data_IF_492987295489
#
_entry.id   IF_492987295489
#
_cell.length_a   1.000
_cell.length_b   1.000
_cell.length_c   1.000
_cell.angle_alpha   90.00
_cell.angle_beta   90.00
_cell.angle_gamma   90.00
#
_symmetry.space_group_name_H-M   'P 1'
#
loop_
_entity.id
_entity.type
_entity.pdbx_description
1 polymer ?
#
# COMPACT_ATOMS: atom_id res chain seq x y z
N UNK A 1 -9.21 -11.95 9.49
CA UNK A 1 -9.24 -10.82 10.25
C UNK A 1 -7.99 -10.07 10.71
N UNK A 2 -7.29 -9.44 9.82
CA UNK A 2 -5.61 -8.86 10.23
C UNK A 2 -5.66 -8.03 10.79
N UNK A 3 -6.42 -6.87 10.15
CA UNK A 3 -6.19 -5.48 11.10
C UNK A 3 -7.96 -4.98 10.74
N UNK A 4 -8.10 -3.97 12.03
CA UNK A 4 -9.21 -3.50 12.47
C UNK A 4 -9.11 -2.07 12.94
N UNK A 5 -9.88 -1.40 12.64
CA UNK A 5 -9.87 0.05 12.94
C UNK A 5 -11.07 0.18 13.39
N UNK A 6 -11.68 0.95 14.99
CA UNK A 6 -12.68 1.04 15.83
C UNK A 6 -12.78 2.85 15.95
N UNK A 7 -14.45 3.18 15.56
CA UNK A 7 -14.31 4.58 15.64
C UNK A 7 -13.02 6.08 15.08
N UNK A 8 -12.47 5.43 14.45
CA UNK A 8 -11.44 6.25 14.08
C UNK A 8 -12.01 7.84 14.11
N UNK A 9 -11.17 8.35 14.72
CA UNK A 9 -11.67 10.46 14.21
C UNK A 9 -9.98 10.78 14.32
N UNK A 10 -10.15 11.59 13.08
CA UNK A 10 -8.99 13.01 13.10
C UNK A 10 -9.37 14.21 12.31
N UNK A 11 -8.94 15.19 13.45
CA UNK A 11 -9.04 16.45 12.76
C UNK A 11 -7.56 17.05 12.58
N UNK A 12 -7.66 18.22 11.61
CA UNK A 12 -6.94 19.23 11.10
C UNK A 12 -7.58 20.84 11.00
N UNK A 13 -6.17 21.31 12.01
CA UNK A 13 -6.53 23.01 11.89
C UNK A 13 -7.89 23.67 12.29
N UNK A 14 -7.87 22.81 13.59
CA UNK A 14 -9.57 23.29 14.25
C UNK A 14 -10.29 22.24 14.41
N UNK A 15 -11.13 22.65 13.55
CA UNK A 15 -12.74 22.24 12.99
C UNK A 15 -12.72 20.90 12.36
N UNK A 16 -11.68 21.22 11.19
CA UNK A 16 -11.54 20.00 10.26
C UNK A 16 -11.44 18.76 10.16
N UNK A 17 -12.46 18.09 10.46
CA UNK A 17 -12.52 16.36 10.81
C UNK A 17 -12.92 15.36 9.56
N UNK A 18 -11.41 15.55 9.43
CA UNK A 18 -11.03 14.54 7.92
C UNK A 18 -11.37 13.04 8.19
N UNK A 19 -11.76 12.64 9.33
CA UNK A 19 -11.54 11.20 9.47
C UNK A 19 -13.15 11.09 10.11
N UNK A 20 -14.04 10.78 10.71
CA UNK A 20 -15.37 10.59 11.76
C UNK A 20 -15.83 9.54 12.01
N UNK A 21 -15.28 8.91 12.96
CA UNK A 21 -16.08 7.74 13.27
C UNK A 21 -15.70 6.36 12.35
N UNK A 22 -14.56 6.19 11.85
CA UNK A 22 -14.58 5.41 10.64
C UNK A 22 -13.95 3.78 11.38
N UNK A 23 -15.02 2.95 11.45
CA UNK A 23 -14.47 1.32 11.76
C UNK A 23 -14.49 0.55 10.29
N UNK A 24 -13.64 0.11 10.24
CA UNK A 24 -13.56 -1.31 8.96
C UNK A 24 -12.41 -2.44 9.62
N UNK A 25 -12.35 -3.34 8.84
CA UNK A 25 -11.49 -4.29 8.89
C UNK A 25 -10.68 -4.76 7.74
N UNK A 26 -9.48 -5.61 7.56
CA UNK A 26 -9.16 -5.97 6.83
C UNK A 26 -8.74 -7.22 6.54
N UNK A 27 -9.03 -8.31 6.01
CA UNK A 27 -8.66 -9.87 6.35
C UNK A 27 -7.66 -10.07 5.28
N UNK A 28 -7.18 -11.05 6.02
CA UNK A 28 -5.57 -11.79 5.26
C UNK A 28 -6.11 -12.25 4.02
N UNK A 29 -4.82 -12.06 3.13
CA UNK A 29 -5.40 -12.27 1.42
C UNK A 29 -6.56 -11.80 0.81
N UNK A 30 -7.54 -10.78 1.29
CA UNK A 30 -8.10 -10.14 0.21
C UNK A 30 -7.81 -8.39 -0.19
N UNK A 31 -7.94 -8.31 -0.93
CA UNK A 31 -7.22 -7.35 -2.02
C UNK A 31 -8.40 -6.55 -1.89
N UNK A 32 -8.21 -4.80 -1.10
CA UNK A 32 -9.15 -4.53 -0.86
C UNK A 32 -8.65 -2.75 -1.66
N UNK A 33 -9.42 -2.47 -2.16
CA UNK A 33 -9.52 -1.18 -2.58
C UNK A 33 -10.26 0.24 -2.05
N UNK A 34 -9.57 1.23 -1.78
CA UNK A 34 -9.94 2.46 -0.87
C UNK A 34 -10.37 3.72 -1.70
N UNK A 35 -11.83 3.80 -2.01
CA UNK A 35 -12.20 4.57 -3.45
C UNK A 35 -12.92 5.89 -2.75
N UNK A 36 -12.70 6.99 -3.29
CA UNK A 36 -14.09 8.43 -3.11
C UNK A 36 -13.38 9.61 -3.57
N UNK A 37 -13.54 10.69 -3.15
CA UNK A 37 -13.41 11.69 -4.11
C UNK A 37 -12.37 12.58 -3.11
N UNK A 38 -11.68 13.47 -4.28
CA UNK A 38 -10.53 14.20 -3.10
C UNK A 38 -11.08 14.61 -2.18
N UNK A 39 -10.25 14.95 -1.17
CA UNK A 39 -10.61 15.09 0.18
C UNK A 39 -11.68 13.89 1.03
N UNK A 40 -11.95 12.95 0.52
CA UNK A 40 -12.86 12.18 1.31
C UNK A 40 -12.17 11.56 2.44
N UNK A 41 -11.14 11.78 2.88
CA UNK A 41 -9.92 11.22 4.15
C UNK A 41 -9.16 9.91 3.73
N UNK A 42 -9.30 9.33 2.18
CA UNK A 42 -8.05 8.26 1.94
C UNK A 42 -7.13 8.25 2.81
N UNK A 43 -6.18 9.06 2.04
CA UNK A 43 -4.77 9.04 2.38
C UNK A 43 -4.89 9.28 3.82
N UNK A 44 -5.51 10.19 4.56
CA UNK A 44 -5.43 10.18 6.05
C UNK A 44 -5.98 9.07 6.92
N UNK A 45 -6.91 8.39 6.14
CA UNK A 45 -7.61 6.64 6.48
C UNK A 45 -6.05 5.98 6.77
N UNK A 46 -5.57 5.85 5.19
CA UNK A 46 -3.96 4.88 5.11
C UNK A 46 -3.13 5.73 6.30
N UNK A 47 -3.03 7.03 6.61
CA UNK A 47 -2.07 7.60 7.45
C UNK A 47 -1.83 6.72 8.87
N UNK A 48 -3.41 6.88 9.11
CA UNK A 48 -3.61 6.24 10.63
C UNK A 48 -3.16 4.83 10.91
N UNK A 49 -3.67 4.10 9.91
CA UNK A 49 -3.69 2.41 10.00
C UNK A 49 -2.30 2.45 9.76
N UNK A 50 -1.16 3.05 8.80
CA UNK A 50 0.02 2.27 8.50
C UNK A 50 0.64 3.33 9.80
N UNK A 51 0.42 4.12 10.74
CA UNK A 51 1.07 4.78 11.87
C UNK A 51 1.72 6.22 11.30
N UNK A 52 2.01 6.49 10.32
CA UNK A 52 2.29 7.68 9.69
C UNK A 52 1.60 9.03 10.70
N UNK A 53 0.21 8.96 10.95
CA UNK A 53 -0.61 9.73 12.10
C UNK A 53 -1.37 8.76 12.95
N UNK A 54 -1.27 10.01 14.04
CA UNK A 54 -2.02 8.97 15.64
C UNK A 54 -3.84 9.34 15.55
N UNK A 55 -4.25 8.83 15.52
CA UNK A 55 -5.97 9.16 15.76
C UNK A 55 -5.96 10.16 16.68
N UNK A 56 -7.31 11.24 17.05
CA UNK A 56 -7.52 11.86 17.80
C UNK A 56 -8.68 10.86 18.62
N UNK A 57 -9.39 10.04 18.14
CA UNK A 57 -9.97 9.14 18.97
C UNK A 57 -10.30 7.66 18.17
N UNK A 58 -10.36 6.28 18.84
CA UNK A 58 -10.13 5.38 18.13
C UNK A 58 -9.09 4.23 18.46
N UNK A 59 -9.27 3.36 17.94
CA UNK A 59 -8.08 2.20 18.13
C UNK A 59 -8.26 1.43 16.89
N UNK A 60 -7.22 0.88 16.95
CA UNK A 60 -6.25 0.12 15.76
C UNK A 60 -5.57 -1.33 16.24
N UNK A 61 -6.05 -2.22 15.79
CA UNK A 61 -5.72 -3.03 15.78
C UNK A 61 -5.30 -4.25 15.06
N UNK A 62 -3.96 -4.71 15.23
CA UNK A 62 -3.52 -5.83 14.00
C UNK A 62 -2.98 -6.96 14.93
N UNK A 63 -3.39 -8.10 14.09
CA UNK A 63 -3.04 -9.40 14.37
C UNK A 63 -3.73 -9.57 16.40
N UNK A 64 -4.69 -8.67 16.49
CA UNK A 64 -5.78 -8.65 17.73
C UNK A 64 -4.83 -7.94 19.00
N UNK A 65 -3.93 -7.39 18.43
CA UNK A 65 -2.74 -6.22 19.60
C UNK A 65 -3.36 -4.84 18.82
N UNK A 66 -3.63 -4.06 20.30
CA UNK A 66 -3.74 -2.57 19.81
C UNK A 66 -2.23 -2.07 19.38
N UNK A 67 -2.15 -1.40 17.97
CA UNK A 67 -1.05 -0.60 17.88
C UNK A 67 -1.18 1.00 17.48
N UNK A 68 -2.35 1.86 17.52
CA UNK A 68 -2.11 2.71 17.29
C UNK A 68 -1.60 3.96 18.14
N UNK A 69 -1.10 3.30 19.35
CA UNK A 69 0.23 4.49 19.88
C UNK A 69 1.70 3.85 19.71
N UNK A 70 1.85 3.13 18.87
CA UNK A 70 3.00 2.26 17.91
C UNK A 70 3.81 3.28 17.07
N UNK A 71 4.90 4.00 17.45
CA UNK A 71 5.79 4.57 16.06
C UNK A 71 5.50 3.75 14.77
N UNK A 72 5.88 4.18 13.20
CA UNK A 72 5.91 3.65 12.60
C UNK A 72 6.84 2.83 12.19
N UNK A 73 8.00 2.39 12.92
CA UNK A 73 9.17 1.24 13.00
C UNK A 73 8.39 0.44 13.74
N UNK A 74 7.78 0.44 14.60
CA UNK A 74 7.34 -0.64 15.30
C UNK A 74 6.04 -1.38 14.41
N UNK A 75 5.21 -0.40 14.18
CA UNK A 75 4.48 -1.00 12.62
C UNK A 75 4.98 -1.93 11.49
N UNK A 76 5.95 -1.33 11.07
CA UNK A 76 6.40 -2.29 9.82
C UNK A 76 7.28 -3.37 10.39
N UNK A 77 7.67 -3.66 11.61
CA UNK A 77 8.25 -4.48 12.21
C UNK A 77 7.72 -6.10 12.41
N UNK A 78 6.06 -4.85 12.61
CA UNK A 78 5.05 -6.12 13.23
C UNK A 78 4.11 -6.62 11.47
N UNK A 79 4.83 -5.94 10.47
CA UNK A 79 4.97 -6.24 9.43
C UNK A 79 3.53 -5.17 8.55
N UNK A 80 3.30 -4.21 8.95
CA UNK A 80 2.38 -3.28 8.75
C UNK A 80 3.31 -2.13 8.18
N UNK A 81 3.28 -1.97 6.51
CA UNK A 81 3.71 -1.37 5.48
C UNK A 81 3.21 -0.60 4.85
N UNK A 82 3.78 0.61 4.13
CA UNK A 82 3.27 1.47 3.25
C UNK A 82 4.36 1.50 2.24
N UNK A 83 3.88 1.40 0.93
CA UNK A 83 4.65 2.54 -0.03
C UNK A 83 4.03 4.17 -0.06
N UNK A 84 5.26 4.99 -0.31
CA UNK A 84 5.08 6.46 0.16
C UNK A 84 4.43 7.05 -1.08
N UNK A 85 3.65 7.77 -0.76
CA UNK A 85 3.66 9.10 -2.58
C UNK A 85 4.83 9.25 -3.14
N UNK A 86 6.12 9.43 -2.35
CA UNK A 86 6.97 9.98 -3.07
C UNK A 86 7.94 8.71 -3.03
N UNK A 87 8.60 8.82 -4.20
CA UNK A 87 9.84 7.75 -4.56
C UNK A 87 10.81 7.77 -3.44
N UNK A 88 10.57 6.46 -2.70
CA UNK A 88 11.70 6.18 -1.55
C UNK A 88 12.79 5.07 -2.17
N UNK A 89 13.33 5.59 -2.89
CA UNK A 89 14.40 4.67 -3.79
C UNK A 89 15.44 5.25 -3.31
N UNK A 90 16.76 4.93 -3.61
CA UNK A 90 17.68 5.43 -3.37
C UNK A 90 18.49 5.42 -5.24
N UNK A 91 18.55 6.86 -5.61
CA UNK A 91 18.42 7.34 -7.01
C UNK A 91 20.15 6.80 -7.38
N UNK A 92 21.04 6.89 -6.44
CA UNK A 92 22.18 6.64 -6.70
C UNK A 92 22.57 5.51 -6.41
N UNK A 93 22.28 4.32 -5.98
CA UNK A 93 22.66 3.22 -5.69
C UNK A 93 21.60 2.14 -6.82
N UNK A 94 22.45 1.20 -7.08
CA UNK A 94 21.50 -0.18 -8.13
C UNK A 94 20.33 -0.62 -7.43
N UNK A 95 19.92 -1.13 -8.16
CA UNK A 95 18.10 -1.61 -7.96
C UNK A 95 19.22 -3.07 -6.79
N UNK A 96 19.77 -3.69 -7.14
CA UNK A 96 20.34 -4.60 -6.07
C UNK A 96 20.38 -3.61 -5.05
N UNK A 97 21.11 -2.74 -4.55
CA UNK A 97 21.56 -2.28 -3.71
C UNK A 97 20.43 -1.34 -3.18
N UNK A 98 19.17 -1.29 -3.79
CA UNK A 98 17.84 -0.72 -2.94
C UNK A 98 17.45 -1.80 -2.41
N UNK A 99 16.95 -2.97 -3.06
CA UNK A 99 16.44 -4.17 -2.47
C UNK A 99 17.25 -4.32 -1.25
N UNK A 100 18.38 -4.63 -1.33
CA UNK A 100 19.41 -5.19 -0.43
C UNK A 100 19.16 -4.34 1.57
N UNK A 101 19.00 -3.09 1.17
CA UNK A 101 18.35 -2.49 2.24
C UNK A 101 17.71 -3.18 3.09
N UNK A 102 16.50 -2.96 2.68
CA UNK A 102 15.31 -3.54 3.54
C UNK A 102 15.55 -4.70 4.35
N UNK A 103 16.02 -5.30 3.10
CA UNK A 103 16.77 -7.09 3.78
C UNK A 103 17.49 -6.93 4.68
N UNK A 104 18.39 -6.48 4.50
CA UNK A 104 19.56 -6.09 5.59
C UNK A 104 18.80 -5.59 7.10
N UNK A 105 18.00 -4.51 6.92
CA UNK A 105 17.48 -4.33 8.05
C UNK A 105 16.14 -5.24 8.67
N UNK A 106 15.64 -5.80 8.46
CA UNK A 106 14.91 -7.33 8.42
C UNK A 106 15.75 -8.53 8.97
N UNK A 107 16.13 -8.53 8.69
CA UNK A 107 17.29 -9.92 8.90
C UNK A 107 18.34 -9.27 10.26
N UNK A 108 18.40 -8.45 10.95
CA UNK A 108 18.84 -7.82 11.83
C UNK A 108 20.16 -7.69 12.04
N UNK A 109 21.19 -7.62 10.58
CA UNK A 109 22.18 -7.52 10.18
C UNK A 109 22.80 -6.36 9.96
N UNK A 110 22.28 -5.10 10.47
CA UNK A 110 22.50 -3.78 10.58
C UNK A 110 23.98 -3.07 11.50
N UNK A 111 24.34 -4.49 12.08
CA UNK A 111 25.79 -4.33 13.38
C UNK A 111 26.68 -4.86 12.84
N UNK A 112 27.03 -5.38 11.44
CA UNK A 112 27.65 -5.96 10.78
C UNK A 112 28.26 -5.47 9.27
N UNK A 113 27.81 -3.91 9.58
CA UNK A 113 27.92 -3.09 8.18
C UNK A 113 29.45 -2.64 8.00
N UNK A 114 30.27 -3.74 8.29
CA UNK A 114 31.75 -3.22 8.35
C UNK A 114 32.45 -4.15 7.92
N UNK A 115 31.66 -5.81 7.36
CA UNK A 115 32.02 -7.16 7.40
C UNK A 115 31.65 -7.43 5.85
N UNK A 116 31.58 -7.10 5.45
CA UNK A 116 31.03 -8.03 3.47
C UNK A 116 29.52 -8.16 3.85
N UNK A 117 29.01 -7.50 3.19
CA UNK A 117 27.36 -7.33 2.94
C UNK A 117 27.18 -8.27 1.69
N UNK A 118 28.35 -8.19 0.90
CA UNK A 118 28.14 -9.07 -0.57
C UNK A 118 28.39 -10.62 -0.14
N UNK A 119 28.78 -11.12 1.10
CA UNK A 119 29.34 -12.12 1.57
C UNK A 119 28.19 -13.07 2.46
N UNK A 120 26.90 -11.93 2.34
CA UNK A 120 25.87 -13.03 3.00
C UNK A 120 24.98 -13.87 2.15
N UNK A 121 25.10 -14.58 2.00
CA UNK A 121 24.37 -15.54 0.45
C UNK A 121 23.08 -15.25 0.68
N UNK A 122 22.28 -15.48 2.05
CA UNK A 122 21.06 -14.97 1.98
C UNK A 122 20.38 -14.21 1.75
N UNK A 123 20.78 -13.04 2.03
CA UNK A 123 20.30 -11.75 1.65
C UNK A 123 20.75 -11.42 0.53
N UNK A 124 21.64 -11.97 -0.32
CA UNK A 124 21.84 -12.05 -1.74
C UNK A 124 21.39 -12.65 -2.62
N UNK A 125 20.66 -14.18 -2.52
CA UNK A 125 19.78 -14.58 -3.00
C UNK A 125 18.05 -14.17 -3.00
N UNK A 126 17.71 -13.91 -1.70
CA UNK A 126 15.85 -12.77 -1.73
C UNK A 126 16.36 -12.06 -2.07
N UNK A 127 17.62 -10.98 -2.57
CA UNK A 127 17.80 -9.58 -3.12
C UNK A 127 17.31 -10.15 -4.73
N UNK A 128 17.93 -11.13 -5.48
CA UNK A 128 17.92 -11.63 -6.13
C UNK A 128 16.41 -12.14 -6.98
N UNK A 129 15.78 -13.13 -5.72
CA UNK A 129 14.70 -13.08 -6.06
C UNK A 129 13.27 -12.02 -5.95
N UNK A 130 13.17 -11.08 -4.94
CA UNK A 130 12.81 -9.74 -5.22
C UNK A 130 12.69 -9.29 -6.18
N UNK A 131 14.12 -9.27 -7.11
CA UNK A 131 14.10 -8.83 -8.36
C UNK A 131 13.61 -8.95 -9.37
N UNK A 132 13.89 -10.50 -9.57
CA UNK A 132 12.77 -11.35 -10.23
C UNK A 132 11.44 -11.24 -10.44
N UNK A 133 10.97 -11.35 -9.17
CA UNK A 133 9.36 -11.20 -8.93
C UNK A 133 8.98 -10.15 -9.13
N UNK A 134 9.73 -8.70 -9.00
CA UNK A 134 9.16 -7.10 -9.57
C UNK A 134 9.77 -7.28 -11.29
N UNK A 135 10.34 -7.92 -11.78
CA UNK A 135 10.25 -7.78 -13.42
C UNK A 135 12.17 -7.17 -13.80
N UNK A 136 12.50 -7.05 -12.58
CA UNK A 136 13.57 -6.42 -12.67
C UNK A 136 15.16 -6.62 -12.82
N UNK A 137 15.17 -7.93 -12.82
CA UNK A 137 16.60 -8.94 -12.52
C UNK A 137 17.72 -8.49 -13.38
N UNK A 138 17.43 -8.13 -14.68
CA UNK A 138 18.22 -8.29 -15.70
C UNK A 138 18.42 -6.82 -15.68
N UNK A 139 18.02 -6.10 -15.20
CA UNK A 139 18.64 -4.53 -14.72
C UNK A 139 19.11 -4.23 -12.88
N UNK A 140 19.20 -5.45 -12.60
CA UNK A 140 20.01 -5.33 -11.10
C UNK A 140 21.59 -4.69 -10.98
N UNK A 141 21.69 -4.23 -12.03
CA UNK A 141 23.07 -3.25 -11.45
C UNK A 141 23.05 -2.36 -12.11
N UNK A 142 21.76 -1.74 -12.91
CA UNK A 142 21.64 -0.54 -13.14
C UNK A 142 21.42 0.42 -11.68
N UNK A 143 21.66 1.95 -11.83
CA UNK A 143 21.30 2.87 -10.96
C UNK A 143 19.56 2.81 -11.12
N UNK A 144 19.05 3.23 -9.67
CA UNK A 144 18.02 3.55 -9.85
C UNK A 144 17.17 4.62 -10.93
N UNK A 145 18.56 5.74 -10.93
CA UNK A 145 18.25 6.73 -11.80
C UNK A 145 17.85 6.66 -13.04
N UNK A 146 17.98 5.55 -13.79
CA UNK A 146 18.01 5.48 -15.19
C UNK A 146 16.86 4.51 -15.41
N UNK A 147 15.65 4.22 -13.87
CA UNK A 147 14.73 3.67 -14.58
C UNK A 147 13.71 4.62 -14.82
N UNK A 148 12.41 3.98 -15.86
CA UNK A 148 11.19 4.95 -16.29
C UNK A 148 10.53 5.19 -14.96
N UNK A 149 9.19 5.61 -14.86
CA UNK A 149 8.69 5.97 -13.99
C UNK A 149 7.75 4.53 -13.56
N UNK A 150 7.34 4.05 -14.52
CA UNK A 150 6.94 2.62 -14.14
C UNK A 150 7.31 1.17 -13.29
N UNK A 151 9.15 1.41 -13.76
CA UNK A 151 9.92 0.62 -13.54
C UNK A 151 10.47 1.12 -11.95
N UNK A 152 10.31 2.54 -11.72
CA UNK A 152 10.62 2.81 -10.60
C UNK A 152 9.22 2.49 -9.42
N UNK A 153 8.41 2.74 -9.77
CA UNK A 153 7.13 2.10 -9.16
C UNK A 153 7.70 0.39 -9.19
N UNK A 154 7.81 -0.29 -9.90
CA UNK A 154 7.72 -1.79 -9.73
C UNK A 154 9.48 -1.96 -8.32
N UNK A 155 9.86 -0.89 -8.41
CA UNK A 155 11.35 -1.26 -7.77
C UNK A 155 10.75 -0.55 -6.09
N UNK A 156 9.71 0.62 -5.63
CA UNK A 156 9.19 0.52 -4.48
C UNK A 156 8.18 -0.80 -4.39
N UNK A 157 7.37 -1.22 -5.04
CA UNK A 157 6.72 -2.50 -4.44
C UNK A 157 7.93 -3.73 -4.11
N UNK A 158 8.90 -3.95 -4.88
CA UNK A 158 10.22 -4.48 -4.41
C UNK A 158 10.35 -4.23 -2.95
N UNK A 159 11.07 -2.90 -2.81
CA UNK A 159 11.49 -2.64 -1.52
C UNK A 159 10.58 -2.89 -0.35
N UNK A 160 9.33 -2.46 -0.45
CA UNK A 160 8.53 -2.79 0.39
C UNK A 160 7.84 -4.47 0.95
N UNK A 161 8.21 -5.71 -0.38
CA UNK A 161 7.86 -6.88 -0.25
C UNK A 161 9.15 -7.02 0.45
N UNK A 162 10.27 -6.39 0.02
CA UNK A 162 11.45 -6.65 0.86
C UNK A 162 11.43 -7.01 2.56
N UNK A 163 11.05 -6.02 3.14
CA UNK A 163 10.53 -5.91 4.60
C UNK A 163 9.81 -7.04 5.14
N UNK A 164 9.07 -7.92 3.59
CA UNK A 164 8.46 -9.25 5.01
C UNK A 164 6.67 -8.56 5.48
N UNK A 165 6.12 -7.61 4.32
CA UNK A 165 4.52 -7.43 4.95
C UNK A 165 3.76 -8.37 5.11
N UNK A 166 3.04 -8.24 6.32
CA UNK A 166 1.42 -8.91 6.59
C UNK A 166 0.84 -8.01 5.80
N UNK A 167 0.91 -6.86 5.54
CA UNK A 167 -0.51 -6.04 5.24
C UNK A 167 0.37 -4.46 4.47
N UNK A 168 0.17 -4.52 3.41
CA UNK A 168 0.82 -3.27 2.44
C UNK A 168 0.17 -2.58 1.80
N UNK A 169 0.07 -0.94 2.32
CA UNK A 169 -0.82 0.16 2.00
C UNK A 169 -0.55 0.72 0.71
N UNK A 170 -0.99 0.43 -0.67
CA UNK A 170 -0.62 1.68 -1.64
C UNK A 170 -1.56 2.76 -2.00
N UNK A 171 -0.59 3.49 -1.94
CA UNK A 171 -1.44 5.34 -2.31
C UNK A 171 -1.11 5.49 -3.74
N UNK A 172 -2.32 5.48 -4.39
CA UNK A 172 -2.16 5.82 -6.20
C UNK A 172 -0.54 5.19 -6.83
N UNK A 173 -0.77 3.67 -6.92
CA UNK A 173 0.29 2.94 -7.56
C UNK A 173 0.40 3.25 -8.99
N UNK A 174 -0.87 3.27 -9.26
CA UNK A 174 -0.67 3.53 -11.14
C UNK A 174 -0.68 5.48 -11.31
N UNK A 175 -0.47 6.37 -10.33
CA UNK A 175 -0.30 7.64 -10.82
C UNK A 175 0.47 7.75 -11.93
N UNK A 176 0.33 8.68 -12.83
CA UNK A 176 0.85 9.71 -14.01
C UNK A 176 1.28 8.20 -15.17
N UNK A 177 1.07 7.45 -15.07
CA UNK A 177 1.03 6.35 -15.99
C UNK A 177 0.17 6.10 -17.05
N UNK A 178 0.79 5.20 -18.05
CA UNK A 178 -0.14 4.65 -19.08
C UNK A 178 -0.52 3.64 -19.03
N UNK A 179 -1.75 3.39 -19.77
CA UNK A 179 -2.44 2.00 -19.51
C UNK A 179 -1.73 0.79 -19.18
N UNK A 180 -0.83 0.90 -19.88
CA UNK A 180 -0.04 -0.72 -20.00
C UNK A 180 0.44 -1.01 -19.01
N UNK A 181 1.29 0.31 -18.07
CA UNK A 181 2.06 0.75 -17.18
C UNK A 181 1.40 0.05 -15.73
N UNK A 182 0.13 1.04 -16.00
CA UNK A 182 -0.78 0.46 -14.99
C UNK A 182 -0.58 -0.99 -14.67
N UNK A 183 -1.70 -1.94 -16.36
CA UNK A 183 -2.05 -2.82 -15.92
C UNK A 183 -0.94 -3.50 -15.71
N UNK A 184 0.24 -3.74 -16.09
CA UNK A 184 1.76 -4.56 -15.39
C UNK A 184 1.67 -4.26 -14.00
N UNK A 185 1.87 -2.91 -13.64
CA UNK A 185 1.71 -2.83 -11.83
C UNK A 185 0.59 -3.53 -11.31
N UNK A 186 -0.66 -4.05 -11.98
CA UNK A 186 -1.84 -3.96 -11.24
C UNK A 186 -1.58 -5.58 -11.02
N UNK A 187 -1.33 -6.16 -12.46
CA UNK A 187 -1.16 -7.56 -12.77
C UNK A 187 0.06 -8.04 -11.25
N UNK A 188 1.14 -7.42 -11.44
CA UNK A 188 1.82 -7.71 -10.52
C UNK A 188 1.59 -7.50 -8.97
N UNK A 189 0.40 -7.14 -8.27
CA UNK A 189 -0.51 -6.61 -7.13
C UNK A 189 -0.85 -8.04 -6.73
N UNK A 190 -1.52 -8.06 -7.97
CA UNK A 190 -3.16 -9.40 -8.02
C UNK A 190 -1.84 -10.72 -7.67
N UNK A 191 -1.02 -11.32 -8.59
CA UNK A 191 -0.14 -12.04 -7.65
C UNK A 191 0.55 -11.86 -6.88
N UNK A 192 1.20 -11.42 -6.44
CA UNK A 192 1.55 -11.22 -5.17
C UNK A 192 0.27 -11.14 -4.40
N UNK A 193 -0.25 -11.14 -3.95
CA UNK A 193 -2.25 -10.94 -3.47
C UNK A 193 -2.28 -12.64 -3.33
N UNK A 194 -2.21 -13.20 -4.50
CA UNK A 194 -2.40 -14.49 -4.60
C UNK A 194 -1.42 -15.19 -4.53
N UNK A 195 -0.46 -14.92 -4.07
CA UNK A 195 0.93 -15.83 -3.69
C UNK A 195 0.78 -15.87 -2.26
N UNK A 196 0.17 -14.76 -1.46
CA UNK A 196 0.37 -14.21 -0.04
C UNK A 196 1.59 -13.98 0.16
N UNK A 197 2.23 -13.09 -0.88
CA UNK A 197 3.27 -12.06 -0.19
C UNK A 197 2.86 -10.94 0.58
N UNK A 198 1.74 -10.49 0.93
CA UNK A 198 1.26 -9.13 1.64
C UNK A 198 -0.47 -9.74 1.48
N UNK A 199 -1.06 -9.01 2.06
CA UNK A 199 -2.30 -8.27 2.02
C UNK A 199 -2.61 -6.93 1.49
N UNK A 200 -3.21 -6.51 0.65
CA UNK A 200 -2.69 -5.40 -0.42
C UNK A 200 -4.11 -4.48 0.08
N UNK A 201 -3.38 -3.55 0.38
CA UNK A 201 -4.79 -2.21 0.66
C UNK A 201 -4.54 -0.78 -0.90
N UNK A 202 -5.08 -0.64 -1.40
CA UNK A 202 -4.58 0.21 -2.18
C UNK A 202 -6.22 1.36 -2.89
N UNK A 203 -5.27 2.26 -2.56
CA UNK A 203 -6.17 3.84 -3.06
C UNK A 203 -5.70 4.21 -4.21
N UNK A 204 -7.00 4.23 -4.62
CA UNK A 204 -7.01 4.54 -6.41
C UNK A 204 -8.51 5.45 -6.67
N UNK A 205 -7.94 5.89 -7.60
CA UNK A 205 -8.96 6.96 -8.29
C UNK A 205 -9.70 6.16 -9.97
N UNK A 206 -9.00 5.40 -10.55
CA UNK A 206 -9.04 4.96 -11.55
C UNK A 206 -10.21 3.97 -11.39
N UNK A 207 -11.05 3.93 -11.63
CA UNK A 207 -12.65 3.12 -11.66
C UNK A 207 -12.65 1.63 -12.04
N UNK A 208 -11.86 2.31 -13.44
CA UNK A 208 -11.52 0.84 -14.67
C UNK A 208 -10.29 -0.09 -13.54
N UNK A 209 -9.22 0.50 -13.39
CA UNK A 209 -8.33 -0.06 -12.58
C UNK A 209 -8.91 -0.99 -10.81
N UNK A 210 -9.91 -0.29 -10.28
CA UNK A 210 -10.61 -0.52 -9.34
C UNK A 210 -11.08 -1.89 -9.16
N UNK A 211 -11.71 -2.11 -10.11
CA UNK A 211 -13.24 -2.71 -10.78
C UNK A 211 -12.31 -4.28 -10.99
N UNK A 212 -10.70 -3.86 -11.54
CA UNK A 212 -10.50 -5.22 -12.46
C UNK A 212 -9.45 -5.98 -11.41
N UNK A 213 -9.26 -5.21 -10.51
CA UNK A 213 -8.46 -6.38 -9.12
C UNK A 213 -8.85 -6.18 -7.97
N UNK A 214 -9.47 -5.54 -7.89
CA UNK A 214 -10.02 -5.36 -6.05
C UNK A 214 -11.15 -6.68 -5.99
N UNK A 215 -10.90 -7.61 -4.92
CA UNK A 215 -11.86 -8.81 -4.18
C UNK A 215 -12.98 -7.77 -3.14
N UNK A 216 -12.84 -6.42 -2.67
CA UNK A 216 -13.73 -6.03 -1.74
C UNK A 216 -12.83 -4.14 -2.19
N UNK A 217 -14.39 -3.28 -2.16
CA UNK A 217 -14.18 -2.17 -2.20
C UNK A 217 -14.79 -1.38 -0.62
N UNK A 218 -13.99 -0.35 -0.11
CA UNK A 218 -14.45 0.69 0.68
C UNK A 218 -14.87 2.25 0.12
N UNK A 219 -15.46 2.55 -0.13
CA UNK A 219 -16.26 4.32 -0.15
C UNK A 219 -16.24 5.10 1.21
N UNK A 220 -15.27 5.73 0.54
CA UNK A 220 -14.85 7.33 1.60
C UNK A 220 -15.85 8.71 1.08
N UNK A 221 -16.48 9.11 2.06
CA UNK A 221 -16.70 10.44 1.40
C UNK A 221 -17.24 11.16 2.58
N UNK A 222 -16.76 12.59 2.87
CA UNK A 222 -16.87 13.67 4.04
C UNK A 222 -16.24 12.64 5.02
N UNK A 223 -14.85 12.11 5.16
CA UNK A 223 -14.52 11.11 6.07
C UNK A 223 -14.83 9.96 6.88
N UNK A 224 -16.34 9.44 6.39
CA UNK A 224 -17.00 8.52 6.54
C UNK A 224 -16.74 7.55 5.24
N UNK A 225 -17.09 6.13 5.73
CA UNK A 225 -17.54 4.62 5.31
C UNK A 225 -18.69 5.20 4.76
N UNK A 226 -19.05 5.36 3.34
CA UNK A 226 -20.68 5.42 3.10
C UNK A 226 -21.11 3.61 2.07
N UNK A 227 -20.05 2.69 2.07
CA UNK A 227 -20.56 1.20 1.56
C UNK A 227 -19.26 0.64 1.75
N UNK A 228 -18.98 -0.45 2.08
CA UNK A 228 -18.20 -1.34 1.88
C UNK A 228 -18.73 -2.56 1.07
N UNK A 229 -18.26 -3.36 0.49
CA UNK A 229 -18.84 -4.82 -0.38
C UNK A 229 -18.21 -4.93 -1.50
N UNK A 230 -18.42 -5.93 -2.30
CA UNK A 230 -17.70 -6.53 -3.37
C UNK A 230 -17.83 -5.45 -4.90
N UNK A 231 -16.91 -5.39 -5.51
CA UNK A 231 -17.34 -5.03 -6.34
C UNK A 231 -18.23 -4.50 -7.32
N UNK A 232 -19.23 -5.89 -7.64
CA UNK A 232 -20.32 -5.81 -7.71
C UNK A 232 -21.57 -4.72 -6.87
N UNK A 233 -21.76 -5.14 -5.76
CA UNK A 233 -22.23 -4.64 -4.62
C UNK A 233 -21.81 -2.76 -5.02
N UNK A 234 -20.60 -2.18 -4.85
CA UNK A 234 -20.34 -0.95 -4.94
C UNK A 234 -21.08 -0.15 -6.58
N UNK A 235 -20.99 -1.35 -7.22
CA UNK A 235 -21.30 -0.88 -8.59
C UNK A 235 -22.93 -0.42 -8.90
N UNK A 236 -23.65 -1.33 -7.86
CA UNK A 236 -24.91 -1.10 -8.22
C UNK A 236 -25.69 -0.14 -6.62
N UNK A 237 -24.88 0.29 -5.68
CA UNK A 237 -25.30 0.94 -4.84
C UNK A 237 -25.94 2.24 -5.29
N UNK A 238 -26.81 2.56 -4.91
CA UNK A 238 -27.62 4.16 -5.75
C UNK A 238 -26.68 5.16 -4.94
N UNK A 239 -26.06 5.04 -3.24
CA UNK A 239 -25.23 6.40 -2.57
C UNK A 239 -24.18 6.72 -3.31
N UNK A 240 -23.45 5.09 -3.47
CA UNK A 240 -22.11 5.61 -4.47
C UNK A 240 -22.27 6.31 -5.27
N UNK A 241 -23.07 5.73 -6.67
CA UNK A 241 -23.48 6.35 -7.51
C UNK A 241 -23.79 7.96 -7.56
N UNK A 242 -24.70 8.48 -6.80
CA UNK A 242 -24.78 9.47 -6.21
C UNK A 242 -23.75 10.66 -6.21
N UNK A 243 -23.15 9.91 -5.38
CA UNK A 243 -22.00 10.71 -4.99
C UNK A 243 -20.64 10.65 -5.56
N UNK A 244 -20.24 9.67 -6.00
CA UNK A 244 -18.98 9.75 -6.63
C UNK A 244 -18.91 9.86 -8.46
N UNK A 245 -20.25 9.85 -9.44
CA UNK A 245 -20.34 9.36 -10.67
C UNK A 245 -20.79 10.56 -11.43
N UNK A 246 -22.10 11.40 -10.89
CA UNK A 246 -23.00 12.22 -11.38
C UNK A 246 -23.34 11.11 -12.64
N UNK A 247 -24.60 10.62 -12.93
CA UNK A 247 -25.43 9.67 -13.41
C UNK A 247 -24.60 9.02 -14.39
N UNK A 248 -23.44 9.47 -15.37
CA UNK A 248 -23.18 9.40 -16.47
C UNK A 248 -21.83 8.37 -16.61
N UNK A 249 -21.33 7.79 -16.13
CA UNK A 249 -20.01 7.40 -16.23
C UNK A 249 -19.79 5.34 -16.07
N UNK A 250 -21.45 5.11 -16.10
CA UNK A 250 -21.67 3.57 -15.55
C UNK A 250 -22.81 2.62 -16.78
N UNK A 251 -22.83 3.64 -17.76
CA UNK A 251 -23.82 2.80 -18.88
C UNK A 251 -22.43 2.28 -20.06
N UNK A 252 -21.44 2.47 -20.11
CA UNK A 252 -20.62 1.61 -20.96
C UNK A 252 -19.89 0.01 -20.54
#
# INVERSE_FOLDING_TARGET
MLMRAENLCKRFGGDFLAIDRVSTQFDKGVLTSIIGPNGAGKTTLINLLSGSLSPDLGKIYFNGESIEQLPIEKRVKKGVCRSFQITNIFPELTLFQNIQIPLIYYHRRSLHIFTKLDQDETIREETLQVLEEIGLIEKKDLKASFLSHGEQRQLEIGIALATHPQILFLDEPTQGMNKVEKASIMQNVVRFAKEGKATFVIVEHDMDVVFSVSTRIIVLHGGRVIADGTPDEIRNDSLVRKVYLGEDLWTS
#
